data_IF_686869611993
#
_entry.id   IF_686869611993
#
_cell.length_a   1.000
_cell.length_b   1.000
_cell.length_c   1.000
_cell.angle_alpha   90.00
_cell.angle_beta   90.00
_cell.angle_gamma   90.00
#
_symmetry.space_group_name_H-M   'P 1'
#
loop_
_entity.id
_entity.type
_entity.pdbx_description
1 polymer ?
#
# COMPACT_ATOMS: atom_id res chain seq x y z
N UNK A 1 -7.68 -1.59 11.38
CA UNK A 1 -6.10 -1.75 11.51
C UNK A 1 -5.27 -0.80 10.67
N UNK A 2 -4.56 0.16 10.70
CA UNK A 2 -3.33 1.30 9.74
C UNK A 2 -1.80 0.52 10.19
N UNK A 3 -1.43 0.19 9.20
CA UNK A 3 0.32 -0.32 9.10
C UNK A 3 1.10 0.46 8.40
N UNK A 4 2.12 1.00 8.82
CA UNK A 4 2.80 1.40 8.04
C UNK A 4 3.94 0.47 7.76
N UNK A 5 4.26 0.36 6.31
CA UNK A 5 5.48 -0.47 6.00
C UNK A 5 6.31 0.00 5.20
N UNK A 6 7.94 0.58 5.26
CA UNK A 6 8.72 1.10 4.48
C UNK A 6 10.10 0.38 4.22
N UNK A 7 10.77 0.86 3.02
CA UNK A 7 12.57 0.11 3.08
C UNK A 7 13.12 1.21 3.85
N UNK A 8 12.75 2.30 4.74
CA UNK A 8 13.20 2.91 5.65
C UNK A 8 13.72 2.62 6.84
N UNK A 9 14.86 2.32 7.76
CA UNK A 9 15.15 2.15 9.00
C UNK A 9 13.72 2.70 9.91
N UNK A 10 13.64 1.34 10.79
CA UNK A 10 12.49 1.52 11.48
C UNK A 10 12.76 2.97 12.92
N UNK A 11 14.09 2.94 12.84
CA UNK A 11 14.17 4.10 13.95
C UNK A 11 14.04 5.55 13.57
N UNK A 12 14.11 5.54 12.09
CA UNK A 12 14.07 7.12 11.19
C UNK A 12 12.63 7.09 11.23
N UNK A 13 11.80 6.04 11.29
CA UNK A 13 10.04 6.25 10.50
C UNK A 13 9.40 6.69 12.08
N UNK A 14 9.58 5.92 12.78
CA UNK A 14 9.38 6.50 14.26
C UNK A 14 9.27 7.86 14.45
N UNK A 15 11.03 8.08 14.78
CA UNK A 15 10.83 9.54 15.04
C UNK A 15 10.53 10.33 13.97
N UNK A 16 10.37 10.67 12.61
CA UNK A 16 9.86 11.86 12.01
C UNK A 16 8.17 11.26 12.22
N UNK A 17 7.48 10.09 12.43
CA UNK A 17 6.32 10.09 12.78
C UNK A 17 5.75 10.76 13.71
N UNK A 18 6.66 10.59 15.10
CA UNK A 18 6.32 11.42 16.41
C UNK A 18 6.61 12.39 16.20
N UNK A 19 7.27 13.14 15.40
CA UNK A 19 7.60 14.25 15.15
C UNK A 19 6.20 14.97 14.22
N UNK A 20 5.74 14.48 13.49
CA UNK A 20 4.60 14.70 12.82
C UNK A 20 3.09 14.51 13.69
N UNK A 21 3.15 14.10 14.62
CA UNK A 21 2.30 13.65 15.51
C UNK A 21 1.20 12.56 15.66
N UNK A 22 1.78 11.59 14.23
CA UNK A 22 0.72 11.30 13.52
C UNK A 22 0.96 9.45 13.93
N UNK A 23 1.90 9.21 14.94
CA UNK A 23 2.35 7.68 15.10
C UNK A 23 1.02 7.20 16.38
N UNK A 24 0.35 7.82 16.49
CA UNK A 24 -0.67 7.39 17.15
C UNK A 24 -1.84 6.70 16.35
N UNK A 25 -1.77 7.16 15.28
CA UNK A 25 -2.77 6.46 14.75
C UNK A 25 -2.90 5.00 13.93
N UNK A 26 -1.30 4.77 14.17
CA UNK A 26 -0.70 3.26 13.49
C UNK A 26 -0.42 2.81 14.20
N UNK A 27 -1.12 1.03 14.12
CA UNK A 27 -0.97 -0.08 14.90
C UNK A 27 0.41 -0.65 14.97
N UNK A 28 1.25 -0.18 14.01
CA UNK A 28 2.47 -1.13 13.89
C UNK A 28 3.22 0.37 12.67
N UNK A 29 4.76 0.40 12.65
CA UNK A 29 5.48 1.39 12.10
C UNK A 29 6.44 -0.01 11.65
N UNK A 30 6.41 -0.54 10.50
CA UNK A 30 7.64 -1.78 10.09
C UNK A 30 8.43 -0.92 9.00
N UNK A 31 9.33 -1.04 9.35
CA UNK A 31 10.96 -0.48 8.83
C UNK A 31 11.62 -1.42 7.96
N UNK A 32 13.02 -1.72 7.52
CA UNK A 32 13.27 -2.42 6.96
C UNK A 32 13.78 -3.85 8.01
N UNK A 33 14.14 -3.27 8.58
CA UNK A 33 14.58 -4.86 9.82
C UNK A 33 13.42 -5.84 10.28
N UNK A 34 12.26 -5.11 10.03
CA UNK A 34 11.00 -6.05 10.46
C UNK A 34 10.63 -7.34 9.39
N UNK A 35 11.57 -7.33 8.24
CA UNK A 35 11.38 -7.98 7.27
C UNK A 35 10.97 -7.82 5.53
N UNK A 36 10.82 -8.05 4.76
CA UNK A 36 9.66 -7.86 3.27
C UNK A 36 8.52 -7.45 3.61
N UNK A 37 8.19 -6.57 2.71
CA UNK A 37 6.07 -6.23 2.09
C UNK A 37 5.48 -7.10 2.72
N UNK A 38 6.22 -8.44 1.69
CA UNK A 38 5.32 -9.48 1.52
C UNK A 38 4.90 -10.33 2.71
N UNK A 39 6.39 -10.56 3.84
CA UNK A 39 5.99 -11.22 5.36
C UNK A 39 5.24 -10.56 5.97
N UNK A 40 4.92 -8.91 6.00
CA UNK A 40 4.43 -8.30 6.63
C UNK A 40 2.74 -8.72 6.02
N UNK A 41 2.70 -8.45 4.81
CA UNK A 41 0.87 -8.16 4.49
C UNK A 41 0.33 -9.72 4.93
N UNK A 42 1.17 -11.26 4.78
CA UNK A 42 0.83 -12.33 4.42
C UNK A 42 0.84 -13.18 6.24
N UNK A 43 1.59 -12.01 7.09
CA UNK A 43 0.60 -12.34 8.29
C UNK A 43 -0.76 -11.45 8.72
N UNK A 44 -1.07 -10.33 7.91
CA UNK A 44 -2.07 -9.64 8.07
C UNK A 44 -3.22 -10.19 7.21
N UNK A 45 -2.95 -10.89 6.18
CA UNK A 45 -4.03 -11.23 5.11
C UNK A 45 -3.50 -12.66 4.52
N UNK A 46 -4.38 -13.26 3.84
CA UNK A 46 -4.15 -14.02 2.86
C UNK A 46 -5.19 -15.41 3.40
N UNK A 47 -4.80 -16.44 2.13
CA UNK A 47 -5.45 -17.84 2.95
C UNK A 47 -5.02 -18.58 3.26
N UNK A 48 -4.06 -18.11 4.42
CA UNK A 48 -3.25 -19.02 5.16
C UNK A 48 -3.67 -19.31 6.81
N UNK A 49 -3.90 -20.09 7.17
CA UNK A 49 -4.35 -20.51 8.63
C UNK A 49 -3.42 -19.86 9.64
N UNK A 50 -4.06 -18.25 10.18
CA UNK A 50 -3.83 -17.80 10.83
C UNK A 50 -3.76 -16.38 10.69
N UNK A 51 -4.34 -15.77 9.82
CA UNK A 51 -4.59 -14.65 9.22
C UNK A 51 -5.97 -13.57 9.24
N UNK A 52 -5.76 -12.24 9.70
CA UNK A 52 -6.57 -12.03 10.58
C UNK A 52 -7.90 -11.35 9.70
N UNK A 53 -7.55 -11.07 8.47
CA UNK A 53 -8.55 -10.37 7.88
C UNK A 53 -8.53 -11.81 6.15
N UNK A 54 -9.89 -11.02 5.67
CA UNK A 54 -10.18 -11.69 3.86
C UNK A 54 -9.35 -10.72 3.39
N UNK A 55 -8.82 -11.25 2.16
CA UNK A 55 -8.41 -10.51 0.99
C UNK A 55 -9.01 -9.85 0.87
N UNK A 56 -10.19 -9.08 0.74
CA UNK A 56 -10.90 -8.04 0.14
C UNK A 56 -11.31 -7.14 1.43
N UNK A 57 -11.32 -7.34 2.84
CA UNK A 57 -10.88 -6.40 3.99
C UNK A 57 -9.16 -5.70 4.45
N UNK A 58 -8.54 -5.78 2.90
CA UNK A 58 -7.16 -5.69 3.39
C UNK A 58 -6.87 -4.26 2.36
N UNK A 59 -6.76 -3.25 1.85
CA UNK A 59 -5.87 -2.16 1.29
C UNK A 59 -4.65 -1.56 0.91
N UNK A 60 -3.93 -2.15 0.65
CA UNK A 60 -2.55 -1.96 0.27
C UNK A 60 -2.77 -0.17 -0.43
N UNK A 61 -1.54 1.23 0.10
CA UNK A 61 -2.00 2.33 -0.36
C UNK A 61 0.06 2.26 -0.58
N UNK A 62 0.27 2.59 -1.97
CA UNK A 62 1.73 2.92 -2.57
C UNK A 62 2.11 3.14 -3.90
N UNK A 63 3.08 3.52 -4.12
CA UNK A 63 3.75 4.43 -5.54
C UNK A 63 4.25 3.26 -5.77
N UNK A 64 5.17 2.01 -6.01
CA UNK A 64 5.61 1.49 -6.73
C UNK A 64 5.46 0.06 -6.92
N UNK A 65 5.89 -0.24 -8.06
CA UNK A 65 5.57 -1.49 -9.20
C UNK A 65 5.31 -2.50 -7.47
N UNK A 66 7.14 -2.73 -6.49
CA UNK A 66 6.75 -3.25 -5.46
C UNK A 66 5.98 -3.63 -4.55
N UNK A 67 5.20 -2.51 -4.28
CA UNK A 67 3.97 -2.24 -3.23
C UNK A 67 2.40 -3.07 -3.90
N UNK A 68 2.28 -2.38 -5.53
CA UNK A 68 1.16 -3.67 -5.95
C UNK A 68 1.41 -4.71 -6.44
N UNK A 69 2.96 -5.51 -6.41
CA UNK A 69 3.44 -7.22 -6.17
C UNK A 69 2.90 -7.61 -4.74
N UNK A 70 3.52 -6.65 -3.85
CA UNK A 70 2.94 -7.25 -2.20
C UNK A 70 1.89 -7.46 -2.07
N UNK A 71 0.91 -6.44 -2.10
CA UNK A 71 -0.73 -6.52 -2.59
C UNK A 71 -1.16 -7.64 -3.21
N UNK A 72 -0.71 -8.23 -3.92
CA UNK A 72 -1.17 -9.25 -5.13
C UNK A 72 -1.12 -10.03 -4.82
N UNK A 73 0.49 -10.67 -4.45
CA UNK A 73 0.94 -12.26 -3.73
C UNK A 73 0.09 -12.52 -2.51
N UNK A 74 -0.41 -11.50 -1.43
CA UNK A 74 -1.06 -12.12 -0.96
C UNK A 74 -2.95 -11.72 -0.55
N UNK A 75 -3.27 -11.39 -2.12
CA UNK A 75 -4.72 -10.91 -2.56
C UNK A 75 -5.34 -9.57 -2.36
N UNK A 76 -4.47 -8.62 -1.53
CA UNK A 76 -4.76 -7.80 -0.91
C UNK A 76 -5.44 -6.49 -2.45
N UNK A 77 -6.63 -5.79 -2.08
CA UNK A 77 -6.93 -4.49 -2.71
C UNK A 77 -5.34 -3.77 -2.92
N UNK A 78 -5.21 -2.77 -3.76
CA UNK A 78 -4.33 -2.00 -4.22
C UNK A 78 -4.86 -0.49 -4.33
N UNK A 79 -4.40 0.25 -3.81
CA UNK A 79 -4.53 1.46 -4.25
C UNK A 79 -3.52 2.35 -4.20
N UNK A 80 -3.03 3.04 -5.86
CA UNK A 80 -1.80 3.37 -6.16
C UNK A 80 -1.97 5.17 -6.02
N UNK A 81 -0.87 5.66 -5.26
CA UNK A 81 -0.47 7.00 -5.66
C UNK A 81 0.54 7.46 -6.47
N UNK A 82 -0.47 7.74 -7.50
CA UNK A 82 0.76 8.14 -9.11
C UNK A 82 1.73 9.03 -9.05
N UNK A 83 2.92 8.47 -9.19
CA UNK A 83 4.27 9.24 -9.12
C UNK A 83 4.02 10.83 -9.95
N UNK A 84 3.90 11.88 -9.17
CA UNK A 84 3.75 13.02 -10.20
C UNK A 84 2.29 14.09 -10.12
N UNK A 85 1.49 13.10 -9.57
CA UNK A 85 -0.09 13.22 -9.13
C UNK A 85 -0.56 12.99 -7.85
N UNK A 86 0.89 13.50 -6.79
CA UNK A 86 0.09 12.32 -5.02
C UNK A 86 -1.08 13.28 -4.35
N UNK A 87 -1.10 14.59 -4.96
CA UNK A 87 -1.96 15.24 -4.03
C UNK A 87 -3.63 14.62 -4.64
N UNK A 88 -3.42 14.49 -5.88
CA UNK A 88 -4.73 14.15 -6.55
C UNK A 88 -5.13 12.55 -5.95
N UNK A 89 -4.12 11.84 -6.11
CA UNK A 89 -4.21 10.73 -5.88
C UNK A 89 -4.87 10.11 -4.65
N UNK A 90 -4.47 11.26 -3.64
CA UNK A 90 -4.60 11.38 -2.13
C UNK A 90 -6.39 12.03 -1.96
N UNK A 91 -6.31 13.09 -2.47
CA UNK A 91 -7.96 13.34 -2.58
C UNK A 91 -9.18 12.66 -3.10
N UNK A 92 -8.51 11.63 -4.08
CA UNK A 92 -9.25 10.75 -4.76
C UNK A 92 -9.69 9.63 -4.21
N UNK A 93 -8.81 9.05 -3.16
CA UNK A 93 -8.61 8.02 -2.14
C UNK A 93 -9.66 9.07 -0.87
N UNK A 94 -9.50 10.14 -0.45
CA UNK A 94 -10.16 10.42 0.46
C UNK A 94 -12.08 10.99 -0.02
N UNK A 95 -11.87 11.13 -1.02
CA UNK A 95 -13.59 11.51 -1.54
C UNK A 95 -14.17 10.48 -2.15
N UNK A 96 -13.47 9.13 -2.93
CA UNK A 96 -14.09 8.27 -3.15
C UNK A 96 -13.31 7.05 -2.86
N UNK A 97 -12.09 6.44 -2.74
CA UNK A 97 -11.14 4.95 -2.65
C UNK A 97 -11.48 4.75 -1.25
N UNK A 98 -11.77 5.44 -0.40
CA UNK A 98 -11.75 4.94 0.80
C UNK A 98 -13.56 4.37 1.28
N UNK A 99 -14.10 5.50 0.46
CA UNK A 99 -15.85 4.90 1.00
C UNK A 99 -16.18 3.45 -0.22
N UNK A 100 -15.58 3.10 -0.63
CA UNK A 100 -15.61 2.28 -1.98
C UNK A 100 -15.03 0.90 -0.84
N UNK A 101 -14.02 1.25 -0.53
CA UNK A 101 -13.32 -0.04 -0.08
C UNK A 101 -14.04 -0.32 1.34
N UNK A 102 -14.81 0.59 2.46
CA UNK A 102 -15.38 0.27 3.28
C UNK A 102 -16.99 -0.17 3.30
N UNK A 103 -17.35 -0.11 1.53
CA UNK A 103 -19.06 -0.50 1.05
C UNK A 103 -18.18 -2.32 0.27
N UNK A 104 -17.23 -2.86 -0.13
CA UNK A 104 -16.92 -3.56 -0.47
C UNK A 104 -17.27 -3.85 -1.68
N UNK A 105 -17.17 -2.15 -2.55
CA UNK A 105 -17.03 -1.62 -3.75
C UNK A 105 -16.02 -1.47 -4.37
N UNK A 106 -14.53 -1.79 -3.82
CA UNK A 106 -13.57 -1.26 -4.52
C UNK A 106 -12.84 -2.30 -5.55
N UNK A 107 -13.03 -3.23 -5.10
CA UNK A 107 -12.83 -4.36 -6.43
C UNK A 107 -13.34 -4.84 -7.47
N UNK A 108 -12.95 -4.95 -8.53
CA UNK A 108 -13.41 -5.18 -9.71
C UNK A 108 -13.34 -4.24 -11.00
N UNK A 109 -13.96 -3.26 -11.78
CA UNK A 109 -13.92 -2.38 -12.66
C UNK A 109 -13.15 -0.97 -11.93
N UNK A 110 -13.42 -0.74 -10.48
CA UNK A 110 -12.76 0.52 -9.62
C UNK A 110 -10.50 0.34 -9.93
N UNK A 111 -11.00 -0.55 -9.35
CA UNK A 111 -9.65 -1.31 -8.67
C UNK A 111 -8.62 -1.49 -10.27
N UNK A 112 -9.21 -1.93 -11.28
CA UNK A 112 -8.47 -2.19 -12.92
C UNK A 112 -8.44 -0.72 -13.44
N UNK A 113 -9.12 0.30 -13.03
CA UNK A 113 -9.29 1.33 -13.40
C UNK A 113 -7.69 2.15 -13.05
N UNK A 114 -7.55 2.24 -11.56
CA UNK A 114 -6.77 2.81 -10.95
C UNK A 114 -5.44 1.99 -11.45
N UNK A 115 -5.52 0.59 -11.65
CA UNK A 115 -4.26 -0.28 -11.85
C UNK A 115 -3.24 0.10 -13.44
N UNK A 116 -4.94 0.25 -14.23
CA UNK A 116 -4.25 1.28 -15.71
C UNK A 116 -3.73 2.28 -16.05
N UNK A 117 -4.32 3.17 -14.87
CA UNK A 117 -3.88 4.67 -14.56
C UNK A 117 -2.46 4.55 -14.33
N UNK A 118 -2.13 3.66 -13.08
CA UNK A 118 -0.36 3.00 -12.25
C UNK A 118 0.42 2.84 -13.72
N UNK A 119 -0.01 1.69 -14.16
CA UNK A 119 0.89 1.38 -15.41
C UNK A 119 1.20 2.06 -16.52
N UNK A 120 0.63 3.24 -16.36
CA UNK A 120 0.62 3.91 -17.68
C UNK A 120 1.68 5.45 -17.18
N UNK A 121 1.67 5.55 -16.21
CA UNK A 121 2.86 6.37 -15.34
C UNK A 121 4.00 5.76 -14.90
N UNK A 122 4.39 4.89 -14.89
CA UNK A 122 5.39 4.44 -14.28
C UNK A 122 6.32 4.33 -15.72
N UNK A 123 7.58 4.50 -15.52
CA UNK A 123 8.75 4.51 -16.16
C UNK A 123 9.03 2.67 -16.93
N UNK A 124 9.30 2.54 -18.48
CA UNK A 124 9.07 1.60 -18.86
C UNK A 124 10.52 0.56 -18.69
N UNK A 125 11.40 1.35 -17.85
CA UNK A 125 12.43 1.06 -17.93
C UNK A 125 13.09 1.28 -16.56
N UNK A 126 13.33 0.89 -15.46
CA UNK A 126 14.04 1.03 -13.91
C UNK A 126 15.46 1.37 -14.38
N UNK A 127 15.83 2.74 -13.56
CA UNK A 127 17.00 3.00 -13.71
C UNK A 127 18.19 2.62 -13.95
N UNK A 128 18.17 1.73 -13.42
CA UNK A 128 19.10 0.97 -13.66
C UNK A 128 19.95 -0.32 -14.88
N UNK A 129 18.56 0.22 -15.61
CA UNK A 129 18.96 -1.15 -16.59
C UNK A 129 19.40 0.17 -17.76
N UNK A 130 20.08 1.13 -17.92
CA UNK A 130 21.13 1.56 -18.47
C UNK A 130 22.09 1.61 -18.32
N UNK A 131 22.66 0.49 -18.52
CA UNK A 131 24.35 -0.47 -18.83
C UNK A 131 24.68 0.24 -19.55
#
# INVERSE_FOLDING_TARGET
>A
DVIVVSQTPAAALIREWAEQEIDGYVSLIAGQELGTKDEHLAATAGPRPGAVYESDHVLMIGDAPGDHSAAKSVGALFFPILPGQEQESWKRFVSEGIDRFFNGTFAGDYQQELLKEFDAVLPDSPPWSRS
#
